data_IF_857349468722
#
_entry.id   IF_857349468722
#
_cell.length_a   1.000
_cell.length_b   1.000
_cell.length_c   1.000
_cell.angle_alpha   90.00
_cell.angle_beta   90.00
_cell.angle_gamma   90.00
#
_symmetry.space_group_name_H-M   'P 1'
#
loop_
_entity.id
_entity.type
_entity.pdbx_description
1 polymer ?
#
# COMPACT_ATOMS: atom_id res chain seq x y z
N UNK A 1 15.26 0.70 -34.61
CA UNK A 1 14.45 0.40 -36.26
C UNK A 1 14.56 -1.09 -36.73
N UNK A 2 15.08 -1.87 -36.57
CA UNK A 2 14.55 -3.31 -37.26
C UNK A 2 13.34 -3.95 -36.78
N UNK A 3 12.52 -3.71 -35.18
CA UNK A 3 11.38 -3.98 -35.04
C UNK A 3 10.32 -3.03 -35.50
N UNK A 4 10.58 -1.80 -36.28
CA UNK A 4 9.61 -1.65 -37.04
C UNK A 4 9.11 -2.45 -38.61
N UNK A 5 10.29 -2.77 -39.11
CA UNK A 5 10.34 -3.28 -40.34
C UNK A 5 9.63 -4.62 -40.23
N UNK A 6 10.44 -5.34 -39.11
CA UNK A 6 9.26 -6.60 -38.97
C UNK A 6 8.19 -6.79 -38.96
N UNK A 7 7.44 -5.64 -38.10
CA UNK A 7 6.06 -5.58 -37.75
C UNK A 7 5.30 -5.53 -39.49
N UNK A 8 6.04 -4.14 -39.87
CA UNK A 8 5.63 -3.91 -41.65
C UNK A 8 5.56 -5.28 -42.35
N UNK A 9 6.43 -6.10 -42.18
CA UNK A 9 6.58 -6.65 -43.57
C UNK A 9 5.51 -8.08 -42.49
N UNK A 10 5.77 -8.30 -41.26
CA UNK A 10 4.39 -9.26 -40.84
C UNK A 10 2.95 -8.73 -41.04
N UNK A 11 2.86 -7.43 -41.01
CA UNK A 11 1.03 -6.90 -41.15
C UNK A 11 0.94 -7.51 -42.64
N UNK A 12 1.99 -6.54 -43.66
CA UNK A 12 1.67 -7.55 -45.44
C UNK A 12 1.61 -8.83 -45.21
N UNK A 13 2.29 -9.76 -45.03
CA UNK A 13 2.14 -11.19 -44.97
C UNK A 13 1.19 -11.56 -44.53
N UNK A 14 1.00 -11.08 -43.52
CA UNK A 14 -0.86 -11.52 -42.68
C UNK A 14 -2.13 -11.39 -43.76
N UNK A 15 -2.01 -9.49 -44.24
CA UNK A 15 -2.99 -9.48 -44.84
C UNK A 15 -3.24 -10.14 -46.39
N UNK A 16 -2.28 -10.93 -46.57
CA UNK A 16 -2.39 -11.34 -47.99
C UNK A 16 -2.38 -12.92 -48.05
N UNK A 17 -2.13 -13.34 -46.84
CA UNK A 17 -2.90 -15.11 -46.44
C UNK A 17 -3.93 -14.87 -45.71
N UNK A 18 -4.94 -13.39 -45.38
CA UNK A 18 -6.72 -13.51 -45.02
C UNK A 18 -7.32 -12.93 -46.45
N UNK A 19 -6.46 -12.57 -47.14
CA UNK A 19 -7.61 -12.14 -47.51
C UNK A 19 -8.85 -11.06 -47.55
N UNK A 20 -10.02 -11.17 -48.39
CA UNK A 20 -11.10 -10.34 -47.57
C UNK A 20 -11.84 -10.67 -47.01
N UNK A 21 -10.96 -11.74 -46.02
CA UNK A 21 -12.72 -12.43 -45.74
C UNK A 21 -12.83 -11.72 -43.83
N UNK A 22 -13.91 -11.21 -43.65
CA UNK A 22 -14.14 -10.76 -42.62
C UNK A 22 -14.22 -11.80 -41.49
N UNK A 23 -14.61 -12.58 -41.33
CA UNK A 23 -14.28 -13.88 -40.29
C UNK A 23 -12.39 -13.98 -39.71
N UNK A 24 -11.88 -14.27 -41.06
CA UNK A 24 -10.63 -14.22 -40.72
C UNK A 24 -9.92 -12.58 -40.01
N UNK A 25 -10.07 -11.57 -40.79
CA UNK A 25 -9.88 -11.11 -40.30
C UNK A 25 -9.80 -10.14 -39.04
N UNK A 26 -11.39 -10.59 -38.43
CA UNK A 26 -11.65 -10.56 -36.97
C UNK A 26 -10.48 -11.35 -36.20
N UNK A 27 -10.69 -12.37 -36.01
CA UNK A 27 -9.95 -13.37 -35.90
C UNK A 27 -8.67 -13.08 -35.66
N UNK A 28 -8.27 -12.36 -36.57
CA UNK A 28 -6.70 -12.70 -36.48
C UNK A 28 -6.34 -10.77 -36.20
N UNK A 29 -7.11 -10.12 -35.90
CA UNK A 29 -7.36 -8.94 -35.01
C UNK A 29 -7.39 -9.72 -33.31
N UNK A 30 -7.98 -10.33 -33.16
CA UNK A 30 -8.31 -10.40 -31.95
C UNK A 30 -7.05 -11.34 -31.33
N UNK A 31 -6.07 -12.24 -32.23
CA UNK A 31 -5.08 -12.73 -31.58
C UNK A 31 -4.01 -11.59 -31.54
N UNK A 32 -4.00 -10.97 -32.20
CA UNK A 32 -2.96 -9.92 -32.65
C UNK A 32 -3.33 -8.72 -31.22
N UNK A 33 -4.13 -8.18 -30.98
CA UNK A 33 -4.59 -7.18 -30.36
C UNK A 33 -4.47 -8.52 -28.90
N UNK A 34 -4.53 -9.67 -28.63
CA UNK A 34 -4.24 -10.47 -27.57
C UNK A 34 -2.76 -10.48 -27.04
N UNK A 35 -2.19 -10.70 -28.10
CA UNK A 35 -0.42 -10.91 -28.29
C UNK A 35 -0.22 -9.66 -27.50
N UNK A 36 -0.40 -8.25 -27.82
CA UNK A 36 0.11 -6.98 -28.24
C UNK A 36 -0.48 -6.78 -26.23
N UNK A 37 -1.51 -7.23 -26.49
CA UNK A 37 -2.15 -7.13 -24.89
C UNK A 37 -1.33 -8.02 -23.95
N UNK A 38 -0.85 -8.99 -24.05
CA UNK A 38 0.49 -9.84 -23.04
C UNK A 38 1.50 -9.48 -23.21
N UNK A 39 1.89 -9.03 -24.02
CA UNK A 39 3.08 -8.13 -24.49
C UNK A 39 3.23 -6.89 -23.20
N UNK A 40 2.47 -5.58 -23.35
CA UNK A 40 2.25 -5.30 -22.76
C UNK A 40 2.28 -5.36 -21.11
N UNK A 41 0.98 -6.06 -21.28
CA UNK A 41 1.53 -6.87 -19.36
C UNK A 41 2.51 -7.37 -18.86
N UNK A 42 3.43 -7.83 -19.12
CA UNK A 42 4.80 -8.69 -18.91
C UNK A 42 5.38 -7.53 -19.30
N UNK A 43 5.69 -6.46 -20.02
CA UNK A 43 6.53 -5.14 -19.78
C UNK A 43 6.09 -4.23 -18.72
N UNK A 44 4.61 -4.17 -18.23
CA UNK A 44 4.55 -3.29 -16.86
C UNK A 44 5.42 -4.58 -15.76
N UNK A 45 4.76 -5.64 -15.74
CA UNK A 45 5.28 -6.86 -14.88
C UNK A 45 7.03 -6.78 -14.45
N UNK A 46 7.15 -6.35 -15.42
CA UNK A 46 8.59 -6.02 -15.59
C UNK A 46 9.25 -4.97 -14.95
N UNK A 47 8.26 -3.82 -14.18
CA UNK A 47 8.77 -2.53 -13.88
C UNK A 47 9.04 -2.47 -12.61
N UNK A 48 10.31 -2.37 -11.92
CA UNK A 48 10.18 -2.02 -10.91
C UNK A 48 10.07 -0.90 -9.76
N UNK A 49 8.91 -0.48 -9.31
CA UNK A 49 8.52 0.97 -8.50
C UNK A 49 9.10 0.46 -7.17
N UNK A 50 9.55 1.61 -7.18
CA UNK A 50 10.78 2.08 -6.02
C UNK A 50 9.92 2.69 -5.03
N UNK A 51 8.61 3.68 -5.26
CA UNK A 51 7.85 4.30 -4.63
C UNK A 51 7.17 3.22 -3.40
N UNK A 52 6.91 3.98 -2.60
CA UNK A 52 5.73 3.01 -1.48
C UNK A 52 4.57 3.84 -1.83
N UNK A 53 3.54 3.06 -2.10
CA UNK A 53 1.75 3.51 -2.02
C UNK A 53 1.39 2.62 -0.81
N UNK A 54 0.28 2.69 -0.34
CA UNK A 54 -0.47 2.11 1.07
C UNK A 54 -0.48 0.64 0.85
N UNK A 55 -0.81 -0.27 -0.58
CA UNK A 55 -0.91 -1.62 -0.18
C UNK A 55 0.79 -2.05 -0.51
N UNK A 56 1.95 -1.63 -1.39
CA UNK A 56 3.20 -1.78 -0.86
C UNK A 56 3.48 -1.69 0.61
N UNK A 57 3.66 -0.41 1.03
CA UNK A 57 4.09 0.34 1.85
C UNK A 57 3.12 -1.33 3.34
N UNK A 58 1.99 -1.49 3.20
CA UNK A 58 1.69 -2.59 4.42
C UNK A 58 2.22 -3.40 4.03
N UNK A 59 2.55 -4.39 2.92
CA UNK A 59 3.37 -5.93 2.73
C UNK A 59 4.30 -5.42 3.03
N UNK A 60 5.47 -4.45 2.55
CA UNK A 60 6.68 -4.51 3.25
C UNK A 60 6.93 -4.86 4.64
N UNK A 61 6.32 -3.78 5.15
CA UNK A 61 6.15 -3.50 6.96
C UNK A 61 5.50 -4.68 7.46
N UNK A 62 4.23 -5.23 7.12
CA UNK A 62 3.60 -6.39 7.34
C UNK A 62 4.80 -7.88 7.51
N UNK A 63 5.65 -7.59 6.60
CA UNK A 63 6.48 -8.77 6.22
C UNK A 63 7.41 -8.25 7.61
N UNK A 64 8.14 -7.26 7.09
CA UNK A 64 8.67 -7.01 8.19
C UNK A 64 8.53 -6.89 9.35
N UNK A 65 7.25 -6.88 10.00
CA UNK A 65 7.08 -7.05 11.46
C UNK A 65 6.96 -8.94 11.72
N UNK A 66 7.06 -9.72 10.48
CA UNK A 66 7.08 -11.24 10.84
C UNK A 66 8.70 -11.74 10.76
N UNK A 67 9.42 -11.37 9.99
CA UNK A 67 10.57 -11.72 8.98
C UNK A 67 11.40 -10.77 9.92
N UNK A 68 11.69 -9.89 10.40
CA UNK A 68 12.41 -8.15 10.80
C UNK A 68 13.62 -8.59 9.54
N UNK A 69 12.81 -8.59 8.33
CA UNK A 69 13.46 -8.30 7.10
C UNK A 69 12.95 -7.22 6.14
N UNK A 70 13.33 -6.30 5.66
CA UNK A 70 12.54 -6.08 4.47
C UNK A 70 12.95 -6.45 3.01
N UNK A 71 11.65 -6.97 2.58
CA UNK A 71 11.75 -7.45 1.44
C UNK A 71 12.08 -7.01 0.07
N UNK A 72 12.70 -7.29 -0.91
CA UNK A 72 13.12 -6.95 -2.16
C UNK A 72 12.05 -6.12 -3.22
N UNK A 73 12.21 -5.03 -3.74
CA UNK A 73 11.17 -4.40 -4.44
C UNK A 73 10.74 -5.01 -5.80
N UNK A 74 11.25 -6.21 -6.15
CA UNK A 74 10.55 -6.88 -7.23
C UNK A 74 9.40 -8.26 -6.59
N UNK A 75 9.52 -8.65 -5.41
CA UNK A 75 8.96 -9.18 -5.18
C UNK A 75 7.30 -8.97 -4.42
N UNK A 76 7.71 -7.35 -3.81
CA UNK A 76 6.27 -6.87 -3.51
C UNK A 76 6.16 -6.56 -4.82
N UNK A 77 6.63 -5.84 -5.66
CA UNK A 77 5.81 -5.56 -6.98
C UNK A 77 5.25 -6.75 -7.74
N UNK A 78 5.63 -8.11 -7.20
CA UNK A 78 5.14 -9.32 -8.13
C UNK A 78 3.46 -9.79 -7.71
N UNK A 79 3.13 -8.90 -6.19
CA UNK A 79 1.95 -8.91 -6.19
C UNK A 79 1.22 -8.31 -5.98
N UNK A 80 1.48 -7.36 -6.14
CA UNK A 80 0.86 -6.23 -6.03
C UNK A 80 -0.53 -6.36 -7.20
N UNK A 81 -1.65 -5.60 -7.47
CA UNK A 81 -2.42 -6.26 -7.88
C UNK A 81 -2.78 -5.23 -8.82
N UNK A 82 -2.46 -6.18 -10.48
CA UNK A 82 -2.46 -5.06 -11.51
C UNK A 82 -3.82 -4.94 -11.85
N UNK A 83 -5.30 -5.36 -11.56
CA UNK A 83 -6.63 -5.20 -11.79
C UNK A 83 -7.35 -4.96 -10.42
N UNK A 84 -6.95 -3.73 -9.74
CA UNK A 84 -7.66 -3.86 -8.25
C UNK A 84 -9.16 -3.84 -8.32
N UNK A 85 -9.86 -3.32 -9.47
CA UNK A 85 -11.44 -3.01 -9.42
C UNK A 85 -11.82 -4.84 -10.15
N UNK A 86 -10.92 -5.41 -10.66
CA UNK A 86 -11.30 -6.85 -11.22
C UNK A 86 -10.87 -7.62 -10.72
N UNK A 87 -10.84 -8.62 -9.21
CA UNK A 87 -10.01 -9.29 -8.85
C UNK A 87 -9.75 -10.80 -9.48
N UNK A 88 -10.99 -11.31 -10.03
CA UNK A 88 -10.71 -12.46 -10.80
C UNK A 88 -10.11 -12.64 -12.32
N UNK A 89 -9.44 -11.54 -12.42
CA UNK A 89 -8.58 -11.11 -13.47
C UNK A 89 -6.97 -11.32 -12.97
N UNK A 90 -6.81 -10.86 -11.86
CA UNK A 90 -5.65 -11.13 -11.23
C UNK A 90 -4.95 -12.62 -10.87
N UNK A 91 -5.97 -13.42 -10.34
CA UNK A 91 -5.70 -14.65 -10.47
C UNK A 91 -5.26 -15.20 -11.55
N UNK A 92 -5.85 -14.89 -12.84
CA UNK A 92 -5.70 -15.74 -14.00
C UNK A 92 -4.25 -15.14 -14.51
N UNK A 93 -3.82 -14.21 -14.18
CA UNK A 93 -2.05 -13.62 -14.40
C UNK A 93 -1.23 -13.62 -13.93
N UNK A 94 -1.54 -14.63 -12.51
CA UNK A 94 -0.73 -14.38 -11.42
C UNK A 94 0.38 -16.03 -11.67
N UNK A 95 1.21 -15.96 -12.74
CA UNK A 95 2.15 -16.95 -12.84
C UNK A 95 2.77 -17.22 -11.62
N UNK A 96 2.06 -18.10 -11.04
CA UNK A 96 2.67 -18.31 -9.64
C UNK A 96 4.28 -19.05 -9.36
N UNK A 97 4.72 -18.62 -9.79
CA UNK A 97 6.62 -19.13 -9.41
C UNK A 97 5.94 -18.77 -7.76
N UNK A 98 5.71 -19.58 -6.75
CA UNK A 98 5.88 -19.53 -5.56
C UNK A 98 7.02 -18.50 -5.16
N UNK A 99 6.76 -17.25 -4.51
CA UNK A 99 7.64 -16.28 -4.10
C UNK A 99 7.90 -16.60 -2.56
N UNK A 100 9.13 -17.62 -2.29
CA UNK A 100 9.01 -18.38 -1.05
C UNK A 100 9.41 -17.38 0.52
N UNK A 101 9.44 -15.69 -0.18
CA UNK A 101 10.26 -14.46 0.49
C UNK A 101 8.88 -13.88 0.80
N UNK A 102 7.47 -13.36 0.61
CA UNK A 102 6.47 -13.09 0.91
C UNK A 102 5.81 -13.95 2.06
N UNK A 103 5.15 -13.84 2.74
CA UNK A 103 4.22 -14.93 4.03
C UNK A 103 3.05 -14.59 3.76
N UNK A 104 2.23 -15.52 3.04
CA UNK A 104 0.62 -15.66 3.04
C UNK A 104 -0.07 -14.54 4.43
N UNK A 105 0.42 -14.58 5.79
CA UNK A 105 -0.01 -13.77 6.68
C UNK A 105 0.30 -12.21 6.15
N UNK A 106 1.38 -11.69 5.63
CA UNK A 106 1.66 -10.47 5.55
C UNK A 106 0.61 -9.86 3.97
N UNK A 107 0.57 -10.84 3.13
CA UNK A 107 -0.33 -11.02 1.94
C UNK A 107 -1.66 -10.50 1.92
N UNK A 108 -2.13 -11.13 3.21
CA UNK A 108 -3.33 -10.88 3.81
C UNK A 108 -3.70 -9.65 4.71
N UNK A 109 -2.02 -9.41 5.76
CA UNK A 109 -2.55 -8.02 6.41
C UNK A 109 -2.26 -6.71 5.48
N UNK A 110 -1.74 -6.83 4.22
CA UNK A 110 -1.38 -6.31 3.38
C UNK A 110 -3.15 -5.53 2.59
N UNK A 111 -3.73 -6.80 2.21
CA UNK A 111 -5.42 -6.30 1.41
C UNK A 111 -6.16 -6.07 3.11
N UNK A 112 -6.54 -6.82 4.14
CA UNK A 112 -6.93 -6.15 5.28
C UNK A 112 -6.66 -4.73 5.48
N UNK A 113 -5.50 -4.27 6.01
CA UNK A 113 -4.72 -2.42 6.05
C UNK A 113 -5.23 -1.95 5.30
N UNK A 114 -5.35 -2.08 3.72
CA UNK A 114 -5.17 -1.17 2.57
C UNK A 114 -6.82 -0.86 2.74
N UNK A 115 -7.48 -2.22 3.20
CA UNK A 115 -9.19 -1.92 2.77
C UNK A 115 -9.65 -0.92 4.39
N UNK A 116 -8.87 -1.22 5.37
CA UNK A 116 -9.52 -0.28 6.54
C UNK A 116 -9.13 0.74 6.80
N UNK A 117 -8.01 1.39 6.04
CA UNK A 117 -6.97 2.21 6.03
C UNK A 117 -7.89 3.63 5.63
N UNK A 118 -7.90 4.61 6.20
CA UNK A 118 -7.82 6.20 6.00
C UNK A 118 -7.29 6.99 6.34
N UNK A 119 -6.86 7.61 5.20
CA UNK A 119 -5.46 9.06 5.48
C UNK A 119 -6.60 10.16 4.88
N UNK A 120 -6.16 11.28 6.27
CA UNK A 120 -7.15 12.36 6.03
C UNK A 120 -8.28 12.65 6.44
N UNK A 121 -8.49 11.72 7.44
CA UNK A 121 -10.10 11.54 7.74
C UNK A 121 -10.36 12.71 8.87
N UNK A 122 -11.76 13.31 8.88
CA UNK A 122 -11.88 13.98 10.16
C UNK A 122 -12.06 13.78 11.28
N UNK A 123 -11.30 15.01 12.22
CA UNK A 123 -11.30 14.97 13.85
C UNK A 123 -13.13 14.36 14.17
N UNK A 124 -13.57 15.27 13.60
CA UNK A 124 -14.53 15.21 13.99
C UNK A 124 -16.00 13.89 14.16
N UNK A 125 -15.50 12.57 13.27
CA UNK A 125 -15.93 11.60 12.26
C UNK A 125 -15.53 10.34 13.23
N UNK A 126 -14.35 10.92 14.37
CA UNK A 126 -13.61 10.06 14.86
C UNK A 126 -13.96 9.77 16.36
N UNK A 127 -13.99 10.82 16.95
CA UNK A 127 -14.30 11.36 18.04
C UNK A 127 -15.40 11.70 18.83
N UNK A 128 -15.98 11.40 19.93
CA UNK A 128 -17.08 11.87 20.11
C UNK A 128 -17.41 12.61 21.46
N UNK A 129 -16.10 12.71 22.15
CA UNK A 129 -15.85 13.58 23.43
C UNK A 129 -14.53 14.73 23.74
N UNK A 130 -14.79 15.14 24.06
CA UNK A 130 -13.65 16.62 24.54
C UNK A 130 -12.46 15.84 25.17
N UNK A 131 -12.29 14.91 25.76
CA UNK A 131 -11.41 14.33 26.60
C UNK A 131 -10.69 13.39 26.03
N UNK A 132 -11.25 12.60 25.18
CA UNK A 132 -10.53 11.61 23.89
C UNK A 132 -9.49 12.49 22.72
N UNK A 133 -10.05 13.69 22.28
CA UNK A 133 -9.68 14.76 22.23
C UNK A 133 -7.98 15.26 22.27
N UNK A 134 -8.31 15.67 23.65
CA UNK A 134 -7.08 15.78 24.59
C UNK A 134 -6.20 14.80 24.78
N UNK A 135 -6.47 13.38 25.31
CA UNK A 135 -5.86 12.60 25.11
C UNK A 135 -4.93 11.92 24.01
N UNK A 136 -5.37 12.14 22.75
CA UNK A 136 -5.12 11.97 21.39
C UNK A 136 -4.27 12.72 20.86
N UNK A 137 -4.71 14.31 21.77
CA UNK A 137 -3.47 15.98 20.71
C UNK A 137 -2.20 15.63 21.84
N UNK A 138 -2.58 15.03 23.04
CA UNK A 138 -1.51 14.97 24.38
C UNK A 138 -0.49 14.04 24.04
N UNK A 139 -1.23 12.38 23.50
CA UNK A 139 0.06 11.06 22.29
C UNK A 139 0.51 11.78 21.55
N UNK A 140 0.34 12.44 20.36
CA UNK A 140 0.57 12.28 19.32
C UNK A 140 1.05 13.68 19.05
N UNK A 141 1.38 14.35 20.33
CA UNK A 141 2.03 16.15 20.38
C UNK A 141 3.32 15.98 19.19
N UNK A 142 4.05 15.64 18.89
CA UNK A 142 5.35 15.66 18.58
C UNK A 142 5.39 14.97 16.93
N UNK A 143 4.16 14.08 16.65
CA UNK A 143 3.76 13.96 15.34
C UNK A 143 3.29 14.81 14.04
N UNK A 144 3.01 14.36 13.24
CA UNK A 144 2.95 15.18 11.93
C UNK A 144 1.11 14.82 11.87
N UNK A 145 0.71 13.74 12.58
CA UNK A 145 -0.69 13.20 12.31
C UNK A 145 -1.18 12.83 13.55
N UNK A 146 -2.25 12.05 13.63
CA UNK A 146 -2.79 11.61 14.98
C UNK A 146 -3.62 10.41 14.48
N UNK A 147 -3.56 8.69 15.03
CA UNK A 147 -4.17 7.73 14.61
C UNK A 147 -5.01 7.31 16.17
N UNK A 148 -6.56 6.92 15.31
CA UNK A 148 -7.42 6.54 16.05
C UNK A 148 -8.22 5.37 15.51
N UNK A 149 -9.04 4.30 15.84
CA UNK A 149 -9.21 3.17 15.55
C UNK A 149 -10.44 3.62 15.62
N UNK A 150 -11.97 3.55 14.24
CA UNK A 150 -13.32 4.08 14.42
C UNK A 150 -13.98 3.13 13.46
N UNK A 151 -15.09 2.31 13.95
CA UNK A 151 -15.79 1.38 13.15
C UNK A 151 -14.91 0.64 12.53
N UNK A 152 -14.20 0.04 13.44
CA UNK A 152 -13.12 -0.88 12.20
C UNK A 152 -12.05 -0.55 11.22
N UNK A 153 -12.20 0.56 11.13
CA UNK A 153 -11.19 1.86 10.13
C UNK A 153 -10.11 2.22 10.87
N UNK A 154 -8.93 1.86 10.25
CA UNK A 154 -7.55 2.94 11.03
C UNK A 154 -7.35 4.54 10.38
N UNK A 155 -8.49 5.13 10.92
CA UNK A 155 -8.61 6.42 10.41
C UNK A 155 -7.46 7.44 11.39
N UNK A 156 -6.46 8.02 10.03
CA UNK A 156 -4.95 8.57 10.19
C UNK A 156 -5.67 10.30 9.77
N UNK A 157 -6.15 11.01 10.97
CA UNK A 157 -5.73 12.41 10.80
C UNK A 157 -4.81 13.41 10.16
N UNK A 158 -4.72 13.92 9.22
CA UNK A 158 -3.01 14.43 9.10
C UNK A 158 -3.30 16.15 10.19
N UNK A 159 -2.12 16.68 10.13
CA UNK A 159 -2.12 17.98 10.63
C UNK A 159 -1.37 18.31 9.66
N UNK A 160 -1.45 19.60 9.37
CA UNK A 160 -1.26 20.70 8.60
C UNK A 160 0.07 20.48 8.15
N UNK A 161 1.01 20.30 8.89
CA UNK A 161 2.53 20.48 8.47
C UNK A 161 3.02 18.49 8.46
N UNK A 162 1.94 18.01 8.23
CA UNK A 162 2.49 16.82 8.22
C UNK A 162 2.88 16.43 6.49
N UNK A 163 4.30 15.77 6.63
CA UNK A 163 5.21 15.46 5.26
C UNK A 163 4.37 14.07 4.85
N UNK A 164 5.18 14.20 3.75
CA UNK A 164 5.20 12.08 3.21
C UNK A 164 5.86 11.47 4.19
N UNK A 165 7.08 11.64 4.72
CA UNK A 165 7.35 10.64 6.02
C UNK A 165 6.49 10.64 6.83
N UNK A 166 5.95 11.54 7.29
CA UNK A 166 5.07 11.17 8.91
C UNK A 166 3.72 10.34 7.92
N UNK A 167 3.04 10.66 6.78
CA UNK A 167 2.28 9.27 6.15
C UNK A 167 2.98 8.19 6.00
N UNK A 168 3.89 8.06 5.76
CA UNK A 168 4.28 6.39 5.72
C UNK A 168 4.57 6.22 7.58
N UNK A 169 5.07 6.69 8.02
CA UNK A 169 5.01 6.64 9.78
C UNK A 169 3.96 5.96 10.00
N UNK A 170 2.89 7.12 9.80
CA UNK A 170 1.64 6.80 10.25
C UNK A 170 1.24 5.17 9.66
N UNK A 171 1.11 4.55 8.57
CA UNK A 171 0.97 3.42 7.62
C UNK A 171 2.22 2.20 8.34
N UNK A 172 3.41 2.56 8.82
CA UNK A 172 3.81 2.05 9.96
C UNK A 172 3.46 1.40 11.21
N UNK A 173 2.86 2.43 11.61
CA UNK A 173 2.47 2.17 12.80
C UNK A 173 1.15 1.57 13.04
N UNK A 174 -0.17 2.15 11.80
CA UNK A 174 -1.14 1.10 11.53
C UNK A 174 -1.25 -0.55 11.49
N UNK A 175 0.19 -0.64 10.31
CA UNK A 175 0.46 -2.70 10.44
C UNK A 175 1.41 -2.35 11.50
N UNK A 176 2.09 -2.10 12.47
CA UNK A 176 1.80 -2.68 13.87
C UNK A 176 0.69 -2.75 14.87
N UNK A 177 -0.10 -1.70 14.50
CA UNK A 177 -1.59 -1.92 15.18
C UNK A 177 -2.49 -3.15 14.71
N UNK A 178 -2.29 -3.50 13.36
CA UNK A 178 -2.59 -4.39 12.62
C UNK A 178 -2.43 -5.80 13.20
N UNK A 179 -0.96 -5.55 13.53
CA UNK A 179 -0.32 -7.09 13.93
C UNK A 179 -0.38 -7.13 15.41
N UNK A 180 -0.42 -6.44 16.32
CA UNK A 180 -1.40 -6.41 17.65
C UNK A 180 -1.98 -7.33 18.01
N UNK A 181 -3.38 -6.64 17.09
CA UNK A 181 -4.50 -7.32 16.78
C UNK A 181 -4.80 -8.69 16.57
N UNK A 182 -3.94 -9.49 15.68
CA UNK A 182 -3.61 -10.17 15.07
C UNK A 182 -2.99 -11.55 15.63
N UNK A 183 -1.87 -10.90 16.22
CA UNK A 183 -0.43 -11.72 16.67
C UNK A 183 -0.20 -10.99 18.42
N UNK A 184 -1.00 -10.46 18.41
CA UNK A 184 -0.65 -10.22 20.20
C UNK A 184 -2.20 -10.14 20.94
N UNK A 185 -3.39 -10.26 20.62
CA UNK A 185 -4.57 -10.40 20.80
C UNK A 185 -5.15 -9.05 21.83
N UNK A 186 -4.58 -8.04 21.02
CA UNK A 186 -4.22 -6.67 22.01
C UNK A 186 -5.10 -5.64 21.10
N UNK A 187 -7.12 -5.81 21.53
CA UNK A 187 -7.66 -5.24 20.74
C UNK A 187 -8.01 -3.69 20.98
N UNK A 188 -8.48 -2.62 19.97
CA UNK A 188 -8.73 -1.56 20.39
C UNK A 188 -9.84 -1.63 21.56
N UNK A 189 -9.52 -0.59 22.53
CA UNK A 189 -10.89 -0.45 23.98
C UNK A 189 -11.14 1.24 23.69
N UNK A 190 -10.81 1.67 23.09
CA UNK A 190 -11.33 3.39 22.28
C UNK A 190 -10.54 4.33 23.17
N UNK A 191 -9.83 5.27 22.09
CA UNK A 191 -9.28 6.35 21.94
C UNK A 191 -9.05 6.73 23.27
N UNK A 192 -9.44 7.07 24.61
CA UNK A 192 -9.21 7.06 25.76
C UNK A 192 -8.49 6.04 26.80
N UNK A 193 -8.61 4.73 26.55
CA UNK A 193 -7.90 3.91 27.33
C UNK A 193 -6.81 3.79 26.10
N UNK A 194 -6.89 3.71 24.90
CA UNK A 194 -5.80 3.24 24.24
C UNK A 194 -4.37 4.59 24.30
N UNK A 195 -4.79 5.52 24.86
CA UNK A 195 -3.97 6.34 24.70
C UNK A 195 -2.96 6.61 26.10
N UNK A 196 -3.61 5.68 27.44
CA UNK A 196 -3.05 6.21 28.37
C UNK A 196 -1.86 5.29 28.55
N UNK A 197 -1.11 5.11 29.61
CA UNK A 197 0.44 4.01 29.61
C UNK A 197 0.06 2.68 29.59
N UNK A 198 0.18 2.39 28.49
CA UNK A 198 0.51 0.46 28.37
C UNK A 198 -0.70 0.18 27.53
N UNK A 199 -1.47 1.34 26.85
CA UNK A 199 -2.70 1.24 26.42
C UNK A 199 -2.06 0.73 24.45
N UNK A 200 -2.99 0.71 23.63
CA UNK A 200 -2.33 0.15 22.30
C UNK A 200 -2.02 1.12 21.43
N UNK A 201 -2.43 2.35 21.56
CA UNK A 201 -2.52 3.30 20.92
C UNK A 201 -0.63 4.03 21.17
N UNK A 202 -0.45 4.16 21.99
CA UNK A 202 0.72 4.24 23.36
C UNK A 202 1.18 3.38 22.87
N UNK A 203 1.24 2.30 23.09
CA UNK A 203 2.26 1.53 22.59
C UNK A 203 2.85 0.98 20.99
N UNK A 204 2.03 1.27 20.40
CA UNK A 204 2.07 1.34 19.07
C UNK A 204 2.64 2.70 18.87
N UNK A 205 3.03 3.42 19.16
CA UNK A 205 3.23 5.08 18.76
C UNK A 205 4.76 4.90 19.33
N UNK A 206 5.28 4.43 20.41
CA UNK A 206 6.19 4.36 20.87
C UNK A 206 7.18 3.29 20.21
N UNK A 207 7.04 2.05 19.74
CA UNK A 207 7.33 1.15 18.73
C UNK A 207 7.83 1.83 17.55
N UNK A 208 6.34 2.45 17.02
CA UNK A 208 6.71 3.45 15.44
C UNK A 208 7.93 4.26 15.80
N UNK A 209 7.98 5.04 17.09
CA UNK A 209 9.56 6.27 16.74
C UNK A 209 10.53 5.66 16.98
N UNK A 210 10.28 4.17 17.59
CA UNK A 210 12.02 3.52 17.84
C UNK A 210 12.15 2.97 16.83
N UNK A 211 11.23 2.11 16.31
CA UNK A 211 11.49 1.13 14.92
C UNK A 211 11.50 1.72 13.44
N UNK A 212 10.86 2.80 13.29
CA UNK A 212 10.35 3.26 12.26
C UNK A 212 11.67 3.63 11.08
N UNK A 213 12.85 4.34 11.62
CA UNK A 213 13.94 4.79 11.15
C UNK A 213 15.34 3.59 10.63
N UNK A 214 14.39 2.35 11.61
CA UNK A 214 15.79 1.23 11.34
C UNK A 214 14.60 0.43 9.80
N UNK A 215 13.39 0.57 9.89
CA UNK A 215 12.83 -0.70 8.88
C UNK A 215 12.91 0.47 7.76
N UNK A 216 13.33 1.86 7.68
CA UNK A 216 13.31 2.62 6.65
C UNK A 216 14.97 2.31 5.98
N UNK A 217 15.45 2.65 7.21
CA UNK A 217 16.88 2.20 6.42
C UNK A 217 17.39 1.07 5.40
N UNK A 218 16.81 -0.55 6.09
CA UNK A 218 16.59 -1.44 5.97
C UNK A 218 16.22 -1.32 4.57
N UNK A 219 15.17 -1.19 4.54
CA UNK A 219 14.50 -0.43 3.33
C UNK A 219 14.98 -0.36 1.94
N UNK A 220 15.90 1.48 2.23
CA UNK A 220 16.61 1.76 1.65
C UNK A 220 17.98 0.66 1.16
N UNK A 221 18.13 -0.18 2.01
CA UNK A 221 19.49 -1.52 1.64
C UNK A 221 18.64 -2.13 0.08
N UNK A 222 17.56 -2.82 0.08
CA UNK A 222 17.33 -3.64 -0.48
C UNK A 222 16.36 -2.66 -1.97
N UNK A 223 16.64 -1.38 -1.39
CA UNK A 223 16.10 -0.56 -3.08
C UNK A 223 15.00 0.33 -3.08
N UNK A 224 14.18 0.36 -1.66
CA UNK A 224 13.24 0.96 -1.60
C UNK A 224 13.30 2.65 -1.43
N UNK A 225 12.54 3.64 -2.21
CA UNK A 225 12.69 4.81 -1.82
C UNK A 225 11.89 5.04 -0.86
N UNK A 226 12.08 5.51 0.43
CA UNK A 226 11.55 5.50 1.67
C UNK A 226 11.60 7.13 2.18
N UNK A 227 11.32 7.78 0.90
CA UNK A 227 11.45 9.62 0.93
C UNK A 227 9.92 9.92 1.81
N UNK A 228 8.78 8.50 1.58
CA UNK A 228 7.38 8.97 2.16
C UNK A 228 6.47 8.13 1.30
N UNK A 229 5.14 8.13 1.71
CA UNK A 229 4.09 7.41 0.96
C UNK A 229 3.26 8.16 -0.12
N UNK A 230 3.08 7.55 -1.41
CA UNK A 230 2.77 7.95 -2.78
C UNK A 230 0.89 7.34 -1.92
N UNK A 231 0.84 8.42 -1.22
CA UNK A 231 -0.96 8.12 -1.43
C UNK A 231 -1.58 9.38 -1.36
N UNK A 232 -3.07 9.20 -2.14
CA UNK A 232 -4.17 10.25 -2.02
C UNK A 232 -4.92 10.57 -0.81
N UNK A 233 -4.56 11.20 0.08
CA UNK A 233 -5.41 11.13 1.92
C UNK A 233 -6.87 12.16 0.93
N UNK A 234 -7.45 12.07 1.91
CA UNK A 234 -8.98 12.93 2.18
C UNK A 234 -8.65 14.24 2.05
N UNK A 235 -9.54 15.16 1.78
CA UNK A 235 -8.67 16.71 1.81
C UNK A 235 -8.73 17.40 3.66
N UNK A 236 -9.25 16.50 4.45
CA UNK A 236 -8.82 17.18 5.71
C UNK A 236 -7.86 16.99 6.48
N UNK A 237 -7.09 18.16 6.71
CA UNK A 237 -6.31 18.53 7.80
C UNK A 237 -6.41 19.23 8.61
N UNK A 238 -5.95 19.01 9.97
CA UNK A 238 -5.62 19.98 11.64
C UNK A 238 -4.90 20.96 11.13
N UNK A 239 -4.77 21.68 12.25
CA UNK A 239 -4.30 22.35 12.34
C UNK A 239 -4.05 23.28 14.14
N UNK A 240 -3.58 22.11 14.86
CA UNK A 240 -3.14 22.37 16.42
C UNK A 240 -3.00 23.92 16.91
N UNK A 241 -4.15 24.15 17.75
CA UNK A 241 -4.32 25.48 17.97
C UNK A 241 -2.85 26.01 18.54
N UNK A 242 -2.30 27.17 18.42
CA UNK A 242 -1.36 27.78 19.15
C UNK A 242 -1.34 27.33 20.45
N UNK A 243 -0.60 27.03 21.20
CA UNK A 243 -0.83 26.58 22.70
C UNK A 243 0.59 28.16 23.38
N UNK A 244 0.07 28.89 23.24
CA UNK A 244 0.60 30.28 23.83
C UNK A 244 0.48 30.30 24.87
#
# INVERSE_FOLDING_TARGET
MASRFIGIGLGIGLGNCIGSSTPLVLASFCVVTWIHMYSNLKSYQSIQIRTLNPYRASLVFSEYLLSGQAPPVKEVNAEEPLFPAVPILNASFANKAQSIVLSSEAKDAAVEIESRLQLGSKLSEIINNKEEVLALFSLYKNEGYILSEHTGKFCVVLKENCSQVDMLKALFQVNYLYWLEKNAGIEGRGALYDCKPGGRLQISLEYAEREFNHVRNDGESVGWITDGLIARPLPNRIRPGNTE
#
